data_IF_192003105019
#
_entry.id   IF_192003105019
#
_cell.length_a   1.000
_cell.length_b   1.000
_cell.length_c   1.000
_cell.angle_alpha   90.00
_cell.angle_beta   90.00
_cell.angle_gamma   90.00
#
_symmetry.space_group_name_H-M   'P 1'
#
loop_
_entity.id
_entity.type
_entity.pdbx_description
1 polymer ?
#
# COMPACT_ATOMS: atom_id res chain seq x y z
N UNK A 1 -12.61 -15.82 9.16
CA UNK A 1 -11.23 -15.88 10.16
C UNK A 1 -10.41 -14.85 10.01
N UNK A 2 -10.17 -14.06 10.85
CA UNK A 2 -9.23 -12.65 10.38
C UNK A 2 -8.24 -13.37 10.52
N UNK A 3 -7.08 -13.14 9.49
CA UNK A 3 -5.68 -13.70 9.19
C UNK A 3 -4.71 -12.57 9.60
N UNK A 4 -3.89 -12.63 10.62
CA UNK A 4 -2.73 -11.98 10.97
C UNK A 4 -1.40 -12.46 10.23
N UNK A 5 -0.55 -11.38 9.61
CA UNK A 5 0.36 -11.09 8.76
C UNK A 5 1.55 -10.40 9.51
N UNK A 6 2.30 -10.89 9.02
CA UNK A 6 3.74 -9.64 9.43
C UNK A 6 4.41 -8.64 8.21
N UNK A 7 3.97 -7.46 8.89
CA UNK A 7 5.04 -6.13 7.97
C UNK A 7 6.53 -6.12 7.92
N UNK A 8 6.90 -6.24 6.86
CA UNK A 8 8.38 -6.32 6.66
C UNK A 8 9.00 -4.97 7.05
N UNK A 9 8.54 -4.31 7.23
CA UNK A 9 9.24 -2.79 7.18
C UNK A 9 9.71 -2.90 8.25
N UNK A 10 9.39 -3.60 9.25
CA UNK A 10 9.50 -3.41 10.70
C UNK A 10 10.86 -4.45 10.73
N UNK A 11 11.26 -4.86 9.74
CA UNK A 11 12.70 -6.03 9.97
C UNK A 11 12.85 -5.91 8.62
N UNK A 12 13.27 -4.19 8.01
CA UNK A 12 13.19 -4.42 6.54
C UNK A 12 15.44 -4.63 6.51
N UNK A 13 15.84 -4.54 7.85
CA UNK A 13 17.50 -4.76 7.91
C UNK A 13 17.57 -6.18 7.36
N UNK A 14 16.53 -6.70 7.91
CA UNK A 14 16.92 -8.40 7.76
C UNK A 14 16.21 -8.98 5.98
N UNK A 15 16.12 -8.04 5.40
CA UNK A 15 15.09 -8.63 4.20
C UNK A 15 16.23 -8.11 2.61
N UNK A 16 17.14 -8.02 3.32
CA UNK A 16 18.41 -6.92 1.98
C UNK A 16 19.24 -8.08 1.32
N UNK A 17 19.27 -9.14 1.63
CA UNK A 17 19.88 -10.48 0.97
C UNK A 17 18.72 -11.48 1.03
N UNK A 18 19.26 -12.56 -0.03
CA UNK A 18 18.28 -13.33 -0.44
C UNK A 18 18.80 -14.70 0.86
N UNK A 19 19.65 -14.68 1.41
CA UNK A 19 19.82 -14.88 2.98
C UNK A 19 19.26 -14.27 3.89
N UNK A 20 18.91 -13.15 4.46
CA UNK A 20 18.67 -12.85 5.05
C UNK A 20 17.52 -13.20 5.38
N UNK A 21 16.44 -12.55 3.63
CA UNK A 21 15.36 -12.94 3.58
C UNK A 21 14.56 -14.40 3.99
N UNK A 22 15.75 -14.89 3.23
CA UNK A 22 14.57 -16.72 3.76
C UNK A 22 14.91 -17.32 4.93
N UNK A 23 15.88 -16.61 6.23
CA UNK A 23 15.93 -16.73 7.05
C UNK A 23 14.83 -15.97 8.05
N UNK A 24 14.68 -15.07 7.61
CA UNK A 24 13.40 -14.02 8.21
C UNK A 24 12.11 -14.22 7.97
N UNK A 25 11.39 -15.00 6.29
CA UNK A 25 10.65 -15.47 5.98
C UNK A 25 10.59 -16.67 7.18
N UNK A 26 11.39 -17.77 7.17
CA UNK A 26 11.07 -18.99 8.06
C UNK A 26 10.76 -18.36 9.61
N UNK A 27 11.55 -17.75 10.09
CA UNK A 27 11.38 -16.95 11.36
C UNK A 27 9.93 -16.33 11.59
N UNK A 28 9.49 -15.84 11.26
CA UNK A 28 8.12 -15.09 10.58
C UNK A 28 7.10 -16.89 10.31
N UNK A 29 7.37 -17.73 9.71
CA UNK A 29 6.61 -18.56 9.76
C UNK A 29 6.56 -19.39 11.04
N UNK A 30 7.37 -19.69 11.54
CA UNK A 30 7.91 -20.23 13.66
C UNK A 30 6.75 -19.52 14.09
N UNK A 31 6.65 -18.21 13.99
CA UNK A 31 6.34 -17.36 14.69
C UNK A 31 4.99 -17.86 15.14
N UNK A 32 4.32 -17.98 13.90
CA UNK A 32 2.95 -18.82 13.76
C UNK A 32 2.07 -17.73 12.54
N UNK A 33 2.63 -16.90 11.87
CA UNK A 33 2.14 -15.89 10.86
C UNK A 33 2.12 -17.03 9.68
N UNK A 34 0.76 -16.57 9.41
CA UNK A 34 0.82 -16.85 7.85
C UNK A 34 0.67 -15.84 6.42
N UNK A 35 0.80 -14.60 6.61
CA UNK A 35 1.30 -14.03 5.47
C UNK A 35 2.19 -12.42 5.79
N UNK A 36 2.64 -11.94 4.57
CA UNK A 36 3.25 -11.16 4.79
C UNK A 36 2.58 -9.82 4.08
N UNK A 37 3.57 -8.90 4.57
CA UNK A 37 3.28 -7.72 3.41
C UNK A 37 4.86 -6.90 3.04
N UNK A 38 4.78 -7.44 1.56
CA UNK A 38 6.44 -6.98 1.20
C UNK A 38 6.64 -5.64 1.67
N UNK A 39 7.73 -4.85 2.45
CA UNK A 39 7.82 -3.66 2.53
C UNK A 39 9.46 -3.06 2.73
N UNK A 40 9.91 -2.55 1.64
CA UNK A 40 11.52 -2.65 1.98
C UNK A 40 12.00 -3.52 1.82
N UNK A 41 12.25 -4.86 0.77
CA UNK A 41 12.63 -5.62 0.39
C UNK A 41 14.00 -5.36 -0.60
N UNK A 42 14.95 -5.94 -0.37
CA UNK A 42 15.93 -5.43 -1.63
C UNK A 42 15.57 -6.09 -3.09
N UNK A 43 15.87 -4.56 -3.46
CA UNK A 43 15.67 -4.72 -5.45
C UNK A 43 16.21 -6.18 -6.28
N UNK A 44 17.21 -6.45 -5.34
CA UNK A 44 17.95 -7.31 -5.95
C UNK A 44 17.51 -9.10 -5.40
N UNK A 45 16.75 -9.06 -5.01
CA UNK A 45 16.22 -10.33 -4.73
C UNK A 45 15.06 -10.32 -5.65
N UNK A 46 15.25 -11.52 -6.75
CA UNK A 46 13.60 -11.14 -7.70
C UNK A 46 12.33 -11.86 -7.46
N UNK A 47 11.39 -11.14 -7.97
CA UNK A 47 10.30 -12.14 -7.47
C UNK A 47 9.89 -13.25 -7.52
N UNK A 48 10.32 -14.04 -8.26
CA UNK A 48 10.43 -15.40 -8.38
C UNK A 48 10.99 -16.13 -6.98
N UNK A 49 12.44 -15.39 -6.62
CA UNK A 49 13.26 -16.20 -5.60
C UNK A 49 12.52 -15.98 -4.47
N UNK A 50 11.91 -14.54 -4.00
CA UNK A 50 10.70 -14.12 -3.04
C UNK A 50 9.37 -15.16 -2.80
N UNK A 51 8.28 -15.76 -3.91
CA UNK A 51 7.58 -16.14 -4.00
C UNK A 51 8.28 -17.68 -3.98
N UNK A 52 9.05 -18.22 -4.20
CA UNK A 52 9.30 -19.61 -3.86
C UNK A 52 9.55 -19.56 -2.45
N UNK A 53 10.71 -18.80 -1.85
CA UNK A 53 11.32 -18.58 -0.27
C UNK A 53 9.72 -18.89 0.50
N UNK A 54 8.69 -17.71 0.30
CA UNK A 54 7.57 -17.68 0.99
C UNK A 54 6.56 -19.14 0.97
N UNK A 55 6.72 -19.42 -0.20
CA UNK A 55 5.84 -20.85 -0.64
C UNK A 55 6.51 -22.02 0.16
N UNK A 56 8.02 -21.99 0.25
CA UNK A 56 8.24 -23.29 1.21
C UNK A 56 8.18 -22.90 2.56
N UNK A 57 7.85 -21.92 3.39
CA UNK A 57 7.38 -21.68 4.47
C UNK A 57 6.02 -21.42 4.69
N UNK A 58 5.29 -21.66 3.76
CA UNK A 58 3.70 -21.75 4.12
C UNK A 58 3.36 -20.08 4.32
N UNK A 59 3.68 -19.20 3.62
CA UNK A 59 3.72 -17.83 3.86
C UNK A 59 2.92 -17.13 2.77
N UNK A 60 1.76 -16.75 2.43
CA UNK A 60 1.22 -16.17 1.37
C UNK A 60 1.50 -14.48 1.32
N UNK A 61 1.84 -14.28 0.45
CA UNK A 61 2.27 -12.55 0.11
C UNK A 61 0.89 -11.57 -0.13
N UNK A 62 0.21 -10.67 1.23
CA UNK A 62 -1.08 -10.61 0.44
C UNK A 62 -0.91 -8.98 0.23
N UNK A 63 -0.09 -7.71 0.38
CA UNK A 63 0.05 -6.93 -0.26
C UNK A 63 1.86 -6.58 -0.60
N UNK A 64 2.19 -5.67 -1.27
CA UNK A 64 2.91 -4.66 -1.21
C UNK A 64 3.32 -3.50 -1.00
N UNK A 65 4.06 -2.74 -0.62
CA UNK A 65 4.76 -1.51 -1.04
C UNK A 65 5.40 -1.11 -1.97
N UNK A 66 4.72 -0.82 -3.12
CA UNK A 66 5.70 -0.44 -4.74
C UNK A 66 6.31 0.98 -4.50
N UNK A 67 7.52 0.80 -5.69
CA UNK A 67 7.66 2.41 -6.15
C UNK A 67 6.86 3.04 -6.67
N UNK A 68 6.55 4.28 -6.09
CA UNK A 68 5.83 5.29 -6.86
C UNK A 68 5.98 5.44 -8.28
N UNK A 69 6.75 5.76 -8.69
CA UNK A 69 7.87 5.78 -9.90
C UNK A 69 7.26 4.71 -10.64
N UNK A 70 7.70 3.84 -10.21
CA UNK A 70 7.10 2.15 -10.85
C UNK A 70 4.68 1.83 -11.36
N UNK A 71 4.84 2.37 -10.31
CA UNK A 71 3.33 2.64 -9.89
C UNK A 71 2.63 3.63 -11.54
N UNK A 72 3.61 4.31 -12.08
CA UNK A 72 3.07 5.34 -12.41
C UNK A 72 3.48 5.37 -13.97
N UNK A 73 4.84 4.89 -14.00
CA UNK A 73 5.74 4.92 -15.14
C UNK A 73 6.08 3.25 -15.58
N UNK A 74 5.70 1.83 -15.17
CA UNK A 74 6.17 1.01 -15.09
C UNK A 74 4.82 -0.08 -15.10
N UNK A 75 3.44 0.52 -14.68
CA UNK A 75 2.58 -0.40 -14.06
C UNK A 75 2.48 -1.45 -14.93
N UNK A 76 2.80 -1.77 -16.04
CA UNK A 76 2.34 -3.03 -16.27
C UNK A 76 3.37 -4.22 -16.03
N UNK A 77 4.36 -3.79 -16.28
CA UNK A 77 5.78 -4.92 -15.16
C UNK A 77 5.77 -5.20 -14.35
N UNK A 78 4.96 -3.85 -13.47
CA UNK A 78 4.67 -4.39 -11.65
C UNK A 78 3.25 -5.22 -11.56
N UNK A 79 2.51 -4.99 -12.73
CA UNK A 79 1.60 -6.10 -12.77
C UNK A 79 1.59 -7.57 -12.74
N UNK A 80 2.89 -8.24 -13.92
CA UNK A 80 3.14 -9.11 -14.17
C UNK A 80 3.89 -9.39 -12.96
N UNK A 81 4.76 -8.58 -12.21
CA UNK A 81 5.57 -8.98 -11.60
C UNK A 81 4.32 -9.31 -10.23
N UNK A 82 3.57 -8.86 -9.69
CA UNK A 82 2.22 -9.26 -8.85
C UNK A 82 1.79 -10.72 -9.45
N UNK A 83 1.70 -10.73 -10.46
CA UNK A 83 1.40 -12.02 -10.74
C UNK A 83 2.00 -13.57 -10.53
N UNK A 84 3.55 -12.93 -10.75
CA UNK A 84 4.75 -14.08 -10.06
C UNK A 84 4.78 -13.78 -8.71
N UNK A 85 4.22 -13.06 -8.24
CA UNK A 85 4.39 -13.28 -6.04
C UNK A 85 2.97 -13.41 -6.04
N UNK A 86 2.31 -14.02 -6.78
CA UNK A 86 0.59 -14.17 -6.15
C UNK A 86 -0.04 -13.60 -5.47
N UNK A 87 0.06 -12.21 -5.42
CA UNK A 87 -0.35 -10.90 -4.89
C UNK A 87 -1.35 -10.15 -5.79
N UNK A 88 -2.70 -9.76 -4.93
CA UNK A 88 -3.57 -8.95 -5.66
C UNK A 88 -3.69 -7.60 -5.57
N UNK A 89 -2.93 -7.32 -4.58
CA UNK A 89 -2.92 -6.22 -4.33
C UNK A 89 -1.73 -5.21 -4.04
N UNK A 90 -1.62 -4.26 -4.68
CA UNK A 90 -0.34 -3.34 -5.35
C UNK A 90 -0.42 -2.05 -4.52
N UNK A 91 -0.16 -1.58 -3.02
CA UNK A 91 0.22 -1.13 -2.67
C UNK A 91 1.08 0.23 -2.52
N UNK A 92 0.61 1.65 -2.02
CA UNK A 92 1.35 2.49 -2.09
C UNK A 92 1.58 2.72 -1.01
N UNK A 93 3.25 2.88 -0.27
CA UNK A 93 3.36 2.77 0.81
C UNK A 93 3.74 4.04 1.74
N UNK A 94 3.32 5.42 1.01
CA UNK A 94 3.22 6.23 1.30
C UNK A 94 2.90 7.56 0.29
N UNK A 95 1.71 8.68 0.37
CA UNK A 95 2.18 9.69 -0.15
C UNK A 95 3.61 10.27 -0.92
N UNK A 96 4.02 10.13 -2.11
CA UNK A 96 4.92 11.23 -2.47
C UNK A 96 5.20 12.30 -2.02
N UNK A 97 6.28 12.53 -2.11
CA UNK A 97 6.36 14.22 -1.15
C UNK A 97 6.27 15.40 -2.32
N UNK A 98 6.23 15.07 -3.84
CA UNK A 98 5.90 15.95 -4.55
C UNK A 98 4.38 16.10 -4.50
N UNK A 99 3.64 15.20 -4.10
CA UNK A 99 2.10 15.50 -4.03
C UNK A 99 1.75 16.07 -2.80
N UNK A 100 2.11 16.19 -1.58
CA UNK A 100 2.39 16.63 -0.33
C UNK A 100 1.55 17.93 0.25
N UNK A 101 2.00 18.87 -1.28
CA UNK A 101 1.83 20.26 -1.19
C UNK A 101 0.25 20.69 -1.82
N UNK A 102 -0.37 21.87 -0.84
CA UNK A 102 -1.93 22.20 -1.51
C UNK A 102 -1.76 21.97 -3.11
N UNK A 103 -0.67 22.98 -3.34
CA UNK A 103 -1.04 22.64 -5.40
C UNK A 103 -0.90 21.81 -5.99
N UNK A 104 -0.32 20.31 -5.24
CA UNK A 104 0.18 19.30 -6.10
C UNK A 104 -0.97 18.41 -5.53
N UNK A 105 -1.92 18.11 -4.72
CA UNK A 105 -2.65 16.86 -3.82
C UNK A 105 -3.68 16.64 -4.92
N UNK A 106 -4.19 17.64 -5.44
CA UNK A 106 -5.53 17.55 -6.74
C UNK A 106 -4.55 16.57 -7.99
N UNK A 107 -3.19 16.57 -8.46
CA UNK A 107 -2.67 15.68 -9.55
C UNK A 107 -2.31 14.53 -8.78
N UNK A 108 -2.42 13.93 -7.43
CA UNK A 108 -2.25 12.56 -7.12
C UNK A 108 -3.27 12.09 -7.91
N UNK A 109 -4.67 12.61 -7.82
CA UNK A 109 -5.24 11.47 -8.52
C UNK A 109 -5.54 11.51 -9.82
N UNK A 110 -5.24 13.04 -10.56
CA UNK A 110 -5.31 12.52 -11.69
C UNK A 110 -4.20 11.55 -12.55
N UNK A 111 -2.95 11.39 -12.12
CA UNK A 111 -1.96 10.92 -12.55
C UNK A 111 -1.86 9.42 -11.61
N UNK A 112 -2.46 8.94 -10.59
CA UNK A 112 -3.03 7.72 -10.27
C UNK A 112 -3.71 7.44 -11.08
N UNK A 113 -4.85 7.37 -11.74
CA UNK A 113 -6.10 7.32 -12.38
C UNK A 113 -5.85 6.19 -13.10
N UNK A 114 -5.06 6.71 -14.12
CA UNK A 114 -4.89 5.69 -15.29
C UNK A 114 -3.74 4.38 -14.77
N UNK A 115 -3.17 4.64 -13.77
CA UNK A 115 -2.11 3.44 -13.09
C UNK A 115 -3.68 2.50 -12.39
N UNK A 116 -4.84 2.54 -11.21
CA UNK A 116 -5.25 2.11 -11.02
C UNK A 116 -6.29 1.35 -12.11
N UNK A 117 -6.87 2.42 -12.79
CA UNK A 117 -7.02 1.56 -13.99
C UNK A 117 -6.82 0.29 -14.19
N UNK A 118 -5.63 0.12 -14.85
CA UNK A 118 -4.93 -0.60 -15.44
C UNK A 118 -5.07 -1.70 -14.72
N UNK A 119 -4.58 -1.83 -13.45
CA UNK A 119 -4.21 -2.51 -12.31
C UNK A 119 -5.97 -3.52 -11.51
N UNK A 120 -6.61 -2.03 -12.22
CA UNK A 120 -7.72 -3.16 -11.97
C UNK A 120 -8.99 -3.57 -13.22
N UNK A 121 -8.24 -3.75 -13.96
CA UNK A 121 -8.54 -4.49 -14.90
C UNK A 121 -7.80 -5.57 -15.42
N UNK A 122 -6.43 -5.49 -14.22
CA UNK A 122 -6.19 -6.83 -14.21
C UNK A 122 -6.40 -7.95 -13.38
N UNK A 123 -7.26 -7.54 -12.53
CA UNK A 123 -8.22 -7.87 -11.17
C UNK A 123 -7.54 -7.80 -10.24
N UNK A 124 -6.51 -6.83 -9.94
CA UNK A 124 -5.85 -6.28 -9.11
C UNK A 124 -6.20 -5.12 -8.71
N UNK A 125 -5.91 -4.67 -7.36
CA UNK A 125 -6.48 -3.68 -6.33
C UNK A 125 -5.46 -2.76 -5.97
N UNK A 126 -5.20 -1.44 -6.36
CA UNK A 126 -4.10 -0.48 -5.99
C UNK A 126 -4.79 -0.42 -4.72
N UNK A 127 -3.87 -0.08 -3.71
CA UNK A 127 -3.77 -0.08 -2.20
C UNK A 127 -3.11 1.29 -1.76
N UNK A 128 -4.00 2.32 -1.09
CA UNK A 128 -3.37 3.31 -0.54
C UNK A 128 -3.18 3.76 0.88
N UNK A 129 -1.57 3.46 1.41
CA UNK A 129 -1.36 3.25 2.83
C UNK A 129 -1.14 4.63 3.21
N UNK A 130 -2.30 5.31 4.11
CA UNK A 130 -2.57 6.30 5.17
C UNK A 130 -1.55 6.92 6.28
N UNK A 131 -0.79 8.14 6.39
CA UNK A 131 0.11 8.27 7.22
C UNK A 131 -1.03 9.49 8.19
N UNK A 132 0.07 10.21 8.75
CA UNK A 132 -1.28 11.14 9.46
C UNK A 132 -1.10 12.42 8.85
N UNK A 133 -0.86 12.88 7.39
CA UNK A 133 -0.86 13.66 6.56
C UNK A 133 -2.58 13.58 6.29
N UNK A 134 -2.96 12.11 5.61
CA UNK A 134 -4.15 12.43 5.24
C UNK A 134 -5.31 12.76 5.77
N UNK A 135 -4.90 12.92 7.34
CA UNK A 135 -6.04 13.21 8.58
C UNK A 135 -5.72 14.58 8.27
N UNK A 136 -5.55 15.50 7.91
CA UNK A 136 -4.92 17.42 8.04
C UNK A 136 -6.23 17.46 7.00
N UNK A 137 -6.90 18.88 7.15
CA UNK A 137 -8.17 19.12 6.55
C UNK A 137 -7.19 20.76 5.55
N UNK A 138 -7.95 20.24 4.10
CA UNK A 138 -7.76 21.24 3.19
C UNK A 138 -8.73 22.61 3.21
N UNK A 139 -7.95 23.77 3.17
CA UNK A 139 -9.71 24.68 2.90
C UNK A 139 -9.65 24.60 1.21
N UNK A 140 -10.79 24.46 1.33
CA UNK A 140 -12.20 24.56 -0.12
C UNK A 140 -11.63 24.90 -1.05
N UNK A 141 -10.69 26.40 -0.97
CA UNK A 141 -10.33 27.05 -2.14
C UNK A 141 -9.10 26.40 -3.08
N UNK A 142 -8.63 25.48 -2.02
CA UNK A 142 -7.57 24.50 -2.98
C UNK A 142 -7.77 23.41 -3.61
N UNK A 143 -8.77 22.93 -3.45
CA UNK A 143 -9.24 21.45 -3.77
C UNK A 143 -10.58 21.65 -5.23
N UNK A 144 -10.83 21.64 -6.33
CA UNK A 144 -12.04 21.83 -6.92
C UNK A 144 -13.08 20.54 -5.92
N UNK A 145 -14.70 21.29 -6.14
CA UNK A 145 -15.44 20.40 -4.99
C UNK A 145 -14.62 19.92 -4.37
N UNK A 146 -14.14 20.43 -3.25
CA UNK A 146 -14.08 20.05 -2.29
C UNK A 146 -14.95 20.47 -1.09
N UNK A 147 -15.27 19.59 -0.13
CA UNK A 147 -16.60 20.80 0.86
C UNK A 147 -15.69 20.82 2.36
N UNK A 148 -15.82 22.11 3.00
CA UNK A 148 -15.27 22.33 4.02
C UNK A 148 -15.36 21.44 4.77
N UNK A 149 -13.81 21.85 5.27
CA UNK A 149 -13.14 20.99 6.60
C UNK A 149 -13.00 18.86 6.01
N UNK A 150 -12.79 19.32 4.66
CA UNK A 150 -12.38 17.63 4.30
C UNK A 150 -11.34 17.56 4.33
N UNK A 151 -10.76 15.86 4.99
CA UNK A 151 -9.68 15.73 4.90
C UNK A 151 -8.98 14.91 3.37
N UNK A 152 -7.76 15.23 3.50
CA UNK A 152 -7.23 14.40 2.28
C UNK A 152 -7.74 13.17 2.21
N UNK A 153 -7.42 12.14 3.12
CA UNK A 153 -7.44 10.99 2.56
C UNK A 153 -9.35 10.65 1.78
N UNK A 154 -10.34 11.39 3.08
CA UNK A 154 -11.74 11.40 2.08
C UNK A 154 -11.65 12.00 0.94
N UNK A 155 -10.81 12.95 0.64
CA UNK A 155 -11.00 13.77 -1.33
C UNK A 155 -10.00 12.49 -2.27
N UNK A 156 -9.08 11.77 -0.99
CA UNK A 156 -8.38 11.01 -2.32
C UNK A 156 -9.46 9.05 -2.36
N UNK A 157 -10.32 8.96 -1.48
CA UNK A 157 -10.71 8.00 -1.87
C UNK A 157 -12.37 8.54 -2.71
N UNK A 158 -12.38 9.62 -2.58
CA UNK A 158 -13.24 10.01 -4.05
C UNK A 158 -12.98 10.09 -5.08
N UNK A 159 -11.73 9.96 -5.23
CA UNK A 159 -11.29 10.69 -6.70
C UNK A 159 -11.03 9.27 -7.44
N UNK A 160 -10.98 7.99 -6.68
CA UNK A 160 -11.24 6.79 -7.28
C UNK A 160 -12.44 6.21 -7.07
N UNK A 161 -12.44 4.97 -8.02
CA UNK A 161 -14.05 3.57 -7.67
C UNK A 161 -13.35 2.97 -6.89
N UNK A 162 -14.06 1.95 -5.95
CA UNK A 162 -13.79 1.16 -4.97
C UNK A 162 -12.87 -0.33 -5.68
N UNK A 163 -13.26 -0.11 -6.50
CA UNK A 163 -12.57 -1.45 -7.67
C UNK A 163 -11.36 -1.26 -7.74
N UNK A 164 -10.95 0.35 -7.91
CA UNK A 164 -9.46 0.98 -8.30
C UNK A 164 -8.69 1.45 -7.48
N UNK A 165 -9.15 1.70 -6.29
CA UNK A 165 -8.53 1.76 -5.38
C UNK A 165 -8.77 1.57 -3.72
N UNK A 166 -8.05 0.97 -2.81
CA UNK A 166 -8.44 0.42 -1.73
C UNK A 166 -7.54 1.16 -0.58
N UNK A 167 -7.81 1.13 0.88
CA UNK A 167 -7.12 1.78 2.14
C UNK A 167 -6.48 0.42 2.81
N UNK A 168 -5.11 1.12 2.98
CA UNK A 168 -4.44 0.12 3.77
C UNK A 168 -4.51 1.25 4.97
N UNK A 169 -5.92 0.97 5.97
CA UNK A 169 -5.98 1.62 7.44
C UNK A 169 -4.78 1.49 7.80
N UNK A 170 -3.74 1.88 8.45
CA UNK A 170 -2.89 2.27 9.52
C UNK A 170 -3.71 2.66 10.77
N UNK A 171 -3.64 2.47 11.82
CA UNK A 171 -4.82 2.73 12.61
C UNK A 171 -3.62 3.35 13.92
N UNK A 172 -2.69 3.51 14.11
CA UNK A 172 -1.73 4.15 14.48
C UNK A 172 -1.70 5.84 14.24
N UNK A 173 -1.38 5.49 12.60
CA UNK A 173 -1.35 7.21 12.35
C UNK A 173 -2.44 7.80 12.05
N UNK A 174 -3.97 7.03 12.63
CA UNK A 174 -5.04 7.63 13.05
C UNK A 174 -5.25 8.25 13.93
N UNK A 175 -4.83 7.26 15.41
CA UNK A 175 -4.67 7.65 16.10
C UNK A 175 -3.14 9.10 16.72
N UNK A 176 -2.44 9.12 15.57
CA UNK A 176 -1.47 10.07 15.71
C UNK A 176 -1.85 11.44 15.01
N UNK A 177 -2.69 11.10 14.31
CA UNK A 177 -3.41 12.22 13.77
C UNK A 177 -4.71 12.82 14.55
N UNK A 178 -5.11 12.13 15.83
CA UNK A 178 -6.12 12.72 16.79
C UNK A 178 -7.74 12.22 16.14
N UNK A 179 -7.73 10.53 15.64
CA UNK A 179 -8.52 10.84 15.13
C UNK A 179 -9.63 9.30 15.69
N UNK A 180 -10.55 9.33 15.66
CA UNK A 180 -10.87 8.34 15.94
C UNK A 180 -11.04 6.45 15.41
N UNK A 181 -10.15 5.62 15.76
CA UNK A 181 -10.22 4.86 15.04
C UNK A 181 -10.90 3.51 14.90
N UNK A 182 -11.83 3.53 15.72
CA UNK A 182 -12.72 2.72 15.87
C UNK A 182 -13.90 3.66 14.45
N UNK A 183 -13.84 4.75 14.47
CA UNK A 183 -15.01 5.31 13.14
C UNK A 183 -14.45 4.98 12.10
N UNK A 184 -12.81 5.36 12.10
CA UNK A 184 -12.36 5.06 10.62
C UNK A 184 -12.65 3.31 9.96
N UNK A 185 -12.53 2.53 10.98
CA UNK A 185 -12.31 1.37 11.12
C UNK A 185 -13.77 1.11 10.01
N UNK A 186 -14.67 1.63 10.90
CA UNK A 186 -16.22 1.30 10.56
C UNK A 186 -16.55 2.13 9.07
N UNK A 187 -16.07 2.94 8.95
CA UNK A 187 -16.03 3.90 7.65
C UNK A 187 -15.37 2.84 6.34
N UNK A 188 -14.62 1.95 6.59
CA UNK A 188 -13.42 1.66 5.49
C UNK A 188 -14.34 -0.04 5.44
N UNK A 189 -15.39 -0.56 6.14
CA UNK A 189 -15.74 -1.66 6.27
C UNK A 189 -16.57 -2.43 5.10
#
# INVERSE_FOLDING_TARGET
>A
MLQTGAQLYTVRSYTQTIEDFTCTIQKIADIGYKAVQLSAVSKQIKPEQIREICDRAGISIVLTHSDPERILHDTDALIKEHDILGCNYIGLGCMPDKYRTKEWLSHFISDFKEPAKKIAAAGKLFMYHNHNLEFETFAAENLPNAAPNRRILEYLLEGFAPDEMGITLDTYWVAAAGADVCDWISQMS
#
